data_IF_288999150846
#
_entry.id   IF_288999150846
#
_cell.length_a   1.000
_cell.length_b   1.000
_cell.length_c   1.000
_cell.angle_alpha   90.00
_cell.angle_beta   90.00
_cell.angle_gamma   90.00
#
_symmetry.space_group_name_H-M   'P 1'
#
loop_
_entity.id
_entity.type
_entity.pdbx_description
1 polymer ?
#
# COMPACT_ATOMS: atom_id res chain seq x y z
N UNK A 1 -5.12 -0.80 -26.25
CA UNK A 1 -3.98 0.44 -25.53
C UNK A 1 -3.39 1.76 -27.01
N UNK A 2 -2.33 0.45 -27.84
CA UNK A 2 -1.93 1.50 -29.09
C UNK A 2 -3.10 1.90 -29.99
N UNK A 3 -4.22 1.23 -29.79
CA UNK A 3 -4.94 2.12 -31.15
C UNK A 3 -5.95 3.19 -30.40
N UNK A 4 -5.74 3.35 -28.99
CA UNK A 4 -5.98 4.70 -28.20
C UNK A 4 -5.11 5.34 -27.89
N UNK A 5 -3.65 5.71 -28.71
CA UNK A 5 -3.03 6.46 -28.91
C UNK A 5 -2.61 6.37 -27.53
N UNK A 6 -2.75 5.83 -26.53
CA UNK A 6 -2.06 5.90 -25.06
C UNK A 6 -0.31 5.71 -25.06
N UNK A 7 -0.15 6.93 -24.15
CA UNK A 7 1.94 6.81 -24.61
C UNK A 7 2.33 6.28 -23.21
N UNK A 8 1.41 5.03 -22.21
CA UNK A 8 2.20 4.26 -21.14
C UNK A 8 0.74 3.31 -20.83
N UNK A 9 1.49 2.44 -20.75
CA UNK A 9 0.48 0.68 -19.88
C UNK A 9 0.96 0.76 -18.41
N UNK A 10 0.61 1.01 -17.23
CA UNK A 10 0.38 0.38 -16.15
C UNK A 10 -0.50 -0.74 -15.78
N UNK A 11 0.93 -1.75 -15.50
CA UNK A 11 0.08 -3.06 -15.62
C UNK A 11 1.02 -3.85 -14.11
N UNK A 12 0.39 -4.73 -13.52
CA UNK A 12 1.35 -5.21 -12.45
C UNK A 12 1.77 -6.99 -12.26
N UNK A 13 3.16 -7.13 -11.63
CA UNK A 13 3.59 -8.57 -11.97
C UNK A 13 3.30 -9.67 -10.87
N UNK A 14 2.27 -10.32 -11.66
CA UNK A 14 1.91 -11.22 -10.26
C UNK A 14 2.98 -11.78 -9.11
N UNK A 15 3.10 -11.44 -7.82
CA UNK A 15 4.37 -12.33 -7.27
C UNK A 15 4.20 -14.30 -7.09
N UNK A 16 2.95 -14.21 -7.21
CA UNK A 16 2.40 -15.92 -6.98
C UNK A 16 2.84 -16.32 -8.47
N UNK A 17 2.68 -15.91 -9.79
CA UNK A 17 3.01 -16.08 -10.87
C UNK A 17 4.61 -16.48 -11.21
N UNK A 18 5.45 -15.63 -10.63
CA UNK A 18 7.25 -15.47 -10.93
C UNK A 18 7.93 -16.38 -9.79
N UNK A 19 7.32 -16.05 -8.96
CA UNK A 19 7.68 -17.07 -7.20
C UNK A 19 6.05 -17.99 -6.91
N UNK A 20 5.87 -18.98 -6.83
CA UNK A 20 4.81 -19.44 -6.50
C UNK A 20 4.83 -20.00 -4.92
N UNK A 21 6.16 -20.12 -4.50
CA UNK A 21 6.13 -20.28 -2.99
C UNK A 21 6.69 -19.31 -2.67
N UNK A 22 6.32 -17.58 -3.13
CA UNK A 22 6.60 -16.71 -2.21
C UNK A 22 7.83 -16.46 -2.08
N UNK A 23 8.82 -17.36 -1.80
CA UNK A 23 10.35 -16.76 -1.87
C UNK A 23 11.14 -17.10 -2.88
N UNK A 24 12.00 -16.58 -2.85
CA UNK A 24 12.53 -16.73 -4.40
C UNK A 24 13.56 -17.80 -4.30
N UNK A 25 14.19 -17.96 -3.02
CA UNK A 25 15.19 -18.89 -2.73
C UNK A 25 14.68 -20.87 -3.31
N UNK A 26 13.34 -20.35 -2.75
CA UNK A 26 12.00 -22.03 -3.38
C UNK A 26 12.12 -22.01 -4.82
N UNK A 27 13.05 -21.00 -5.93
CA UNK A 27 12.06 -21.63 -6.99
C UNK A 27 11.70 -20.63 -7.51
N UNK A 28 11.80 -20.38 -9.55
CA UNK A 28 11.18 -19.46 -10.59
C UNK A 28 10.30 -20.09 -11.07
N UNK A 29 9.50 -19.00 -11.41
CA UNK A 29 8.58 -20.09 -12.56
C UNK A 29 9.06 -19.30 -13.66
N UNK A 30 9.64 -20.27 -14.95
CA UNK A 30 10.51 -19.78 -16.13
C UNK A 30 8.87 -19.14 -16.74
N UNK A 31 7.91 -19.91 -16.52
CA UNK A 31 6.93 -19.85 -17.55
C UNK A 31 6.13 -18.36 -17.42
N UNK A 32 6.19 -18.42 -16.02
CA UNK A 32 5.71 -16.98 -15.37
C UNK A 32 6.72 -15.52 -16.01
N UNK A 33 8.03 -15.59 -16.35
CA UNK A 33 8.74 -14.98 -16.10
C UNK A 33 8.87 -14.67 -17.75
N UNK A 34 8.77 -15.50 -18.41
CA UNK A 34 8.84 -15.47 -19.74
C UNK A 34 7.25 -14.69 -20.66
N UNK A 35 5.97 -14.72 -19.37
CA UNK A 35 4.84 -14.42 -19.76
C UNK A 35 5.07 -12.65 -20.00
N UNK A 36 5.75 -12.14 -18.59
CA UNK A 36 6.40 -10.70 -18.65
C UNK A 36 6.86 -10.22 -19.23
N UNK A 37 7.95 -10.93 -19.60
CA UNK A 37 9.36 -10.78 -20.83
C UNK A 37 8.02 -10.24 -21.86
N UNK A 38 7.30 -11.23 -22.45
CA UNK A 38 6.81 -10.80 -23.86
C UNK A 38 5.48 -9.71 -23.66
N UNK A 39 5.14 -9.19 -22.23
CA UNK A 39 4.17 -8.20 -22.10
C UNK A 39 4.80 -6.75 -21.89
N UNK A 40 6.21 -6.89 -21.63
CA UNK A 40 7.29 -6.09 -21.60
C UNK A 40 7.84 -5.47 -22.94
N UNK A 41 7.91 -6.51 -23.63
CA UNK A 41 8.77 -6.39 -25.03
C UNK A 41 7.65 -5.84 -26.32
N UNK A 42 6.28 -6.33 -26.04
CA UNK A 42 5.42 -5.81 -26.68
C UNK A 42 4.77 -4.44 -26.03
N UNK A 43 5.12 -3.92 -24.78
CA UNK A 43 4.66 -2.62 -24.87
C UNK A 43 5.66 -1.43 -25.13
N UNK A 44 6.63 -2.14 -25.14
CA UNK A 44 7.97 -1.20 -25.79
C UNK A 44 7.76 -1.42 -27.39
N UNK A 45 7.18 -1.99 -28.10
CA UNK A 45 7.36 -2.32 -29.56
C UNK A 45 6.18 -2.00 -30.29
N UNK A 46 4.98 -1.31 -29.11
CA UNK A 46 3.65 -0.47 -29.41
C UNK A 46 4.58 0.62 -28.97
N UNK A 47 5.47 1.19 -28.70
CA UNK A 47 5.93 2.21 -28.65
C UNK A 47 5.26 2.95 -27.13
N UNK A 48 4.88 2.52 -26.64
CA UNK A 48 4.08 2.99 -24.61
C UNK A 48 5.51 2.48 -23.74
N UNK A 49 5.16 3.38 -22.81
CA UNK A 49 6.53 3.39 -21.65
C UNK A 49 5.50 2.24 -20.94
N UNK A 50 6.51 1.16 -20.43
CA UNK A 50 6.03 0.36 -19.45
C UNK A 50 5.83 0.65 -18.15
N UNK A 51 4.73 0.68 -17.27
CA UNK A 51 4.99 1.46 -15.92
C UNK A 51 4.18 0.05 -14.82
N UNK A 52 5.35 -0.95 -13.64
CA UNK A 52 5.12 -1.91 -13.40
C UNK A 52 4.98 -1.37 -12.15
N UNK A 53 3.68 -2.25 -11.73
CA UNK A 53 3.63 -1.95 -9.86
C UNK A 53 3.90 -3.69 -9.88
N UNK A 54 4.79 -3.52 -8.67
CA UNK A 54 5.36 -4.70 -8.09
C UNK A 54 4.46 -5.47 -7.45
N UNK A 55 3.40 -5.14 -6.60
CA UNK A 55 2.33 -5.59 -5.96
C UNK A 55 1.35 -4.95 -5.83
N UNK A 56 0.25 -5.71 -6.24
CA UNK A 56 -1.37 -5.36 -6.09
C UNK A 56 -2.14 -6.37 -5.46
N UNK A 57 -2.22 -6.10 -4.45
CA UNK A 57 -2.96 -7.25 -3.28
C UNK A 57 -2.80 -8.32 -3.59
N UNK A 58 -2.04 -9.36 -4.25
CA UNK A 58 -1.86 -10.58 -4.44
C UNK A 58 -0.60 -11.32 -4.01
N UNK A 59 -0.46 -11.09 -2.63
CA UNK A 59 0.21 -11.87 -1.83
C UNK A 59 0.21 -13.35 -2.05
N UNK A 60 1.50 -14.36 -1.91
CA UNK A 60 1.25 -15.79 -2.28
C UNK A 60 1.13 -16.25 -1.07
N UNK A 61 -0.41 -17.35 -1.58
CA UNK A 61 -0.88 -17.76 -0.44
C UNK A 61 0.07 -18.42 0.80
N UNK A 62 1.30 -19.06 -0.02
CA UNK A 62 2.16 -19.65 0.59
C UNK A 62 2.64 -19.48 1.73
N UNK A 63 3.22 -17.86 1.95
CA UNK A 63 3.42 -17.08 2.41
C UNK A 63 2.67 -16.74 4.07
N UNK A 64 1.26 -16.26 3.26
CA UNK A 64 0.10 -16.43 4.65
C UNK A 64 -0.44 -17.69 5.19
N UNK A 65 -0.19 -18.93 4.61
CA UNK A 65 0.06 -20.11 5.28
C UNK A 65 1.24 -20.26 6.46
N UNK A 66 2.18 -19.35 5.76
CA UNK A 66 4.16 -20.05 6.69
C UNK A 66 3.77 -19.19 7.52
N UNK A 67 3.29 -17.68 7.35
CA UNK A 67 3.41 -16.47 8.75
C UNK A 67 2.58 -15.45 8.85
N UNK A 68 1.20 -15.95 7.96
CA UNK A 68 0.45 -14.86 8.01
C UNK A 68 0.58 -13.42 6.67
N UNK A 69 1.62 -13.71 5.97
CA UNK A 69 1.63 -12.58 5.11
C UNK A 69 2.28 -11.18 5.76
N UNK A 70 1.59 -10.17 5.36
CA UNK A 70 1.87 -9.15 5.68
C UNK A 70 1.57 -9.04 7.20
N UNK A 71 0.96 -9.86 8.21
CA UNK A 71 1.26 -9.50 9.26
C UNK A 71 2.17 -10.17 10.57
N UNK A 72 3.33 -10.69 9.92
CA UNK A 72 4.64 -10.89 9.79
C UNK A 72 5.98 -9.98 9.36
N UNK A 73 6.83 -9.61 9.79
CA UNK A 73 7.75 -8.55 9.58
C UNK A 73 8.67 -9.91 8.65
N UNK A 74 8.77 -10.91 8.42
CA UNK A 74 9.45 -11.54 7.42
C UNK A 74 9.00 -11.57 6.11
N UNK A 75 7.63 -10.63 6.03
CA UNK A 75 7.12 -10.65 4.65
C UNK A 75 8.41 -9.35 3.76
N UNK A 76 8.85 -8.75 4.87
CA UNK A 76 9.94 -7.72 4.16
C UNK A 76 10.67 -8.01 3.38
N UNK A 77 11.23 -9.10 3.88
CA UNK A 77 12.95 -9.56 2.97
C UNK A 77 12.12 -10.49 2.08
N UNK A 78 11.00 -11.24 1.70
CA UNK A 78 10.50 -11.48 0.86
C UNK A 78 10.26 -10.92 -0.54
N UNK A 79 9.84 -9.85 0.00
CA UNK A 79 9.21 -9.07 -1.06
C UNK A 79 10.64 -8.16 -1.60
N UNK A 80 11.05 -7.89 -0.39
CA UNK A 80 12.71 -7.55 -1.02
C UNK A 80 13.66 -8.09 -2.20
N UNK A 81 13.19 -9.89 -1.99
CA UNK A 81 13.81 -10.56 -2.69
C UNK A 81 12.79 -10.42 -4.12
N UNK A 82 11.54 -10.11 -3.74
CA UNK A 82 10.65 -10.30 -5.15
C UNK A 82 11.14 -9.06 -5.82
N UNK A 83 11.21 -8.59 -5.22
CA UNK A 83 11.20 -6.82 -6.19
C UNK A 83 12.62 -6.59 -6.78
N UNK A 84 13.72 -7.30 -5.82
CA UNK A 84 14.95 -7.68 -6.63
C UNK A 84 15.43 -8.26 -8.23
N UNK A 85 14.09 -9.61 -7.95
CA UNK A 85 14.01 -10.49 -9.05
C UNK A 85 13.44 -9.54 -10.56
N UNK A 86 12.59 -8.70 -10.24
CA UNK A 86 12.26 -7.71 -11.01
C UNK A 86 12.89 -6.80 -11.61
N UNK A 87 13.77 -6.04 -10.65
CA UNK A 87 14.71 -5.31 -11.21
C UNK A 87 16.07 -5.74 -11.98
N UNK A 88 16.69 -6.96 -11.31
CA UNK A 88 17.27 -7.95 -12.16
C UNK A 88 16.75 -7.64 -13.71
N UNK A 89 15.75 -8.30 -13.91
CA UNK A 89 15.28 -8.94 -15.36
C UNK A 89 15.00 -8.08 -15.93
N UNK A 90 14.61 -6.87 -15.57
CA UNK A 90 13.32 -5.49 -16.12
C UNK A 90 13.58 -3.84 -15.82
N UNK A 91 14.47 -4.19 -15.32
CA UNK A 91 15.08 -2.30 -14.91
C UNK A 91 15.86 -1.63 -15.78
N UNK A 92 15.88 -2.31 -16.98
CA UNK A 92 16.25 -2.14 -18.31
C UNK A 92 15.40 -1.40 -19.39
N UNK A 93 13.66 -1.81 -18.89
CA UNK A 93 12.84 -1.61 -19.82
C UNK A 93 11.41 -1.30 -19.45
N UNK A 94 11.60 -1.21 -17.78
CA UNK A 94 10.48 -0.36 -16.79
C UNK A 94 11.18 0.63 -16.56
N UNK A 95 10.27 1.51 -17.07
CA UNK A 95 10.41 3.20 -16.91
C UNK A 95 10.14 3.67 -15.57
N UNK A 96 8.66 2.91 -15.03
CA UNK A 96 8.58 3.64 -13.70
C UNK A 96 8.24 2.06 -12.65
N UNK A 97 8.59 2.17 -12.01
CA UNK A 97 8.71 0.78 -10.55
C UNK A 97 7.28 1.61 -9.70
N UNK A 98 6.42 0.93 -9.55
CA UNK A 98 4.73 1.51 -8.32
C UNK A 98 5.32 0.33 -7.43
N UNK A 99 6.13 0.45 -5.77
CA UNK A 99 6.07 -0.62 -4.81
C UNK A 99 4.82 -1.37 -4.66
N UNK A 100 3.98 -0.31 -4.31
CA UNK A 100 2.53 -0.93 -3.92
C UNK A 100 1.07 -0.04 -4.51
N UNK A 101 0.25 -0.71 -4.63
CA UNK A 101 -1.00 -0.42 -5.46
C UNK A 101 -2.30 0.01 -4.07
N UNK A 102 -2.61 1.18 -3.38
CA UNK A 102 -3.21 1.52 -2.77
C UNK A 102 -2.90 0.87 -1.22
N UNK A 103 -2.03 0.87 -0.54
CA UNK A 103 -1.85 0.03 0.65
C UNK A 103 -2.96 0.07 1.70
N UNK A 104 -3.65 1.37 1.39
CA UNK A 104 -4.89 2.00 2.45
C UNK A 104 -6.03 1.60 2.27
N UNK A 105 -6.36 0.58 1.21
CA UNK A 105 -7.45 -0.31 0.76
C UNK A 105 -7.16 -1.62 0.84
N UNK A 106 -5.81 -1.85 0.53
CA UNK A 106 -5.34 -3.60 1.17
C UNK A 106 -5.32 -3.58 2.79
N UNK A 107 -5.51 -2.73 3.10
CA UNK A 107 -5.34 -2.86 4.73
C UNK A 107 -6.40 -2.42 5.05
N UNK A 108 -7.80 -1.40 5.09
CA UNK A 108 -8.83 -1.86 5.52
C UNK A 108 -9.65 -2.58 5.23
N UNK A 109 -9.93 -3.11 3.63
CA UNK A 109 -10.52 -4.12 3.12
C UNK A 109 -10.27 -5.17 3.32
N UNK A 110 -8.54 -5.87 3.60
CA UNK A 110 -8.37 -7.08 3.86
C UNK A 110 -8.46 -7.63 5.43
N UNK A 111 -7.89 -6.21 6.79
CA UNK A 111 -7.41 -6.51 7.80
C UNK A 111 -8.49 -5.67 8.83
N UNK A 112 -9.71 -5.12 8.03
CA UNK A 112 -10.52 -4.14 9.16
C UNK A 112 -12.11 -4.71 8.62
N UNK A 113 -11.98 -4.36 7.71
CA UNK A 113 -13.48 -5.12 7.00
C UNK A 113 -13.37 -6.55 6.83
N UNK A 114 -12.74 -7.13 6.53
CA UNK A 114 -12.64 -8.29 6.14
C UNK A 114 -13.46 -8.58 4.97
N UNK A 115 -13.55 -7.68 3.63
CA UNK A 115 -14.12 -7.68 2.35
C UNK A 115 -13.35 -8.42 1.42
N UNK A 116 -12.12 -8.02 1.63
CA UNK A 116 -10.94 -8.54 0.39
C UNK A 116 -9.93 -9.42 1.24
N UNK A 117 -9.49 -10.08 0.58
CA UNK A 117 -7.99 -11.11 0.88
C UNK A 117 -6.70 -10.32 2.10
N UNK A 118 -6.99 -11.45 3.06
CA UNK A 118 -7.31 -12.41 3.82
C UNK A 118 -8.73 -12.53 4.27
N UNK A 119 -9.50 -11.17 4.30
CA UNK A 119 -10.42 -11.70 5.21
C UNK A 119 -10.71 -11.59 6.39
N UNK A 120 -9.75 -10.79 7.42
CA UNK A 120 -9.78 -10.75 8.61
C UNK A 120 -10.13 -9.21 8.79
N UNK A 121 -10.96 -9.67 10.36
CA UNK A 121 -11.52 -8.95 11.20
C UNK A 121 -11.80 -9.58 12.32
N UNK A 122 -11.96 -8.33 13.33
CA UNK A 122 -12.71 -8.73 14.92
C UNK A 122 -14.14 -9.65 14.20
N UNK A 123 -14.12 -10.72 15.34
CA UNK A 123 -15.95 -11.60 15.13
C UNK A 123 -17.42 -10.24 14.45
N UNK A 124 -17.05 -9.24 15.89
CA UNK A 124 -18.21 -8.54 15.64
C UNK A 124 -18.22 -7.76 14.42
N UNK A 125 -17.22 -7.12 13.83
CA UNK A 125 -16.66 -6.17 12.74
C UNK A 125 -18.41 -7.28 11.64
N UNK A 126 -17.58 -8.64 11.20
CA UNK A 126 -18.05 -9.11 9.93
C UNK A 126 -18.06 -10.55 10.45
N UNK A 127 -19.10 -10.97 10.71
CA UNK A 127 -19.03 -12.42 10.80
C UNK A 127 -18.65 -13.88 9.63
N UNK A 128 -17.89 -13.34 8.58
CA UNK A 128 -17.45 -13.89 7.92
C UNK A 128 -16.07 -14.13 7.78
N UNK A 129 -15.51 -13.03 8.64
CA UNK A 129 -14.51 -13.58 9.55
C UNK A 129 -13.96 -14.31 9.97
N UNK A 130 -12.74 -15.22 9.71
CA UNK A 130 -12.78 -16.35 10.38
C UNK A 130 -11.70 -16.07 11.73
N UNK A 131 -10.71 -15.02 11.59
CA UNK A 131 -10.48 -14.71 12.85
C UNK A 131 -9.76 -13.01 12.55
N UNK A 132 -9.42 -12.69 13.57
CA UNK A 132 -8.82 -11.07 13.47
C UNK A 132 -8.92 -9.91 14.08
N UNK A 133 -8.25 -9.04 14.19
CA UNK A 133 -8.46 -7.67 15.07
C UNK A 133 -8.30 -6.55 14.39
N UNK A 134 -9.69 -6.33 14.34
CA UNK A 134 -9.76 -4.25 13.63
C UNK A 134 -9.33 -3.53 14.24
N UNK A 135 -8.98 -3.79 15.67
CA UNK A 135 -7.92 -2.44 16.54
C UNK A 135 -6.49 -2.47 15.69
N UNK A 136 -6.13 -4.09 15.75
CA UNK A 136 -4.38 -3.94 15.78
C UNK A 136 -4.05 -4.04 14.77
N UNK A 137 -4.30 -5.40 13.92
CA UNK A 137 -4.01 -6.02 12.73
C UNK A 137 -3.81 -5.23 11.64
N UNK A 138 -4.84 -3.92 11.12
CA UNK A 138 -4.32 -2.76 10.01
C UNK A 138 -3.40 -2.17 10.17
N UNK A 139 -3.10 -1.33 11.53
CA UNK A 139 -1.70 -0.80 11.84
C UNK A 139 -0.42 -1.42 11.59
N UNK A 140 -0.34 -3.40 11.93
CA UNK A 140 0.60 -3.73 11.97
C UNK A 140 1.02 -4.10 11.07
N UNK A 141 -0.49 -4.40 9.84
CA UNK A 141 0.20 -4.23 8.39
C UNK A 141 0.33 -3.43 7.52
N UNK A 142 -0.40 -2.34 7.67
CA UNK A 142 0.30 -1.04 7.33
C UNK A 142 1.78 -0.66 7.42
N UNK A 143 2.15 -1.22 8.64
CA UNK A 143 3.68 -0.87 9.26
C UNK A 143 4.95 -1.77 8.62
N UNK A 144 4.30 -2.97 8.26
CA UNK A 144 4.85 -3.98 7.38
C UNK A 144 4.89 -4.02 5.65
N UNK A 145 4.28 -3.39 5.19
CA UNK A 145 3.99 -2.60 3.97
C UNK A 145 5.43 -1.52 3.70
N UNK A 146 4.68 -0.49 4.63
CA UNK A 146 5.73 0.79 4.67
C UNK A 146 7.38 0.22 4.32
N UNK A 147 7.61 -0.55 5.38
CA UNK A 147 9.13 -1.47 5.48
C UNK A 147 9.73 -2.21 4.20
N UNK A 148 8.53 -2.81 3.44
CA UNK A 148 8.66 -3.42 2.52
C UNK A 148 8.79 -2.64 1.27
N UNK A 149 8.14 -1.56 1.23
CA UNK A 149 7.92 -0.18 -0.03
C UNK A 149 9.30 0.72 0.28
N UNK A 150 10.27 0.84 1.78
CA UNK A 150 11.20 1.40 1.94
C UNK A 150 12.38 0.21 1.50
N UNK A 151 12.32 -0.65 2.03
CA UNK A 151 13.86 -1.73 1.57
C UNK A 151 13.49 -1.82 -0.39
N UNK A 152 12.26 -1.73 -0.92
CA UNK A 152 12.41 -2.16 -2.07
C UNK A 152 12.92 -0.94 -3.36
N UNK A 153 12.81 0.49 -2.62
CA UNK A 153 13.38 1.60 -3.15
C UNK A 153 14.84 1.73 -2.32
N UNK A 154 15.27 1.45 -1.12
CA UNK A 154 16.28 1.49 -1.39
C UNK A 154 17.39 0.43 -2.13
N UNK A 155 16.85 -1.07 -2.20
CA UNK A 155 17.75 -1.41 -2.88
C UNK A 155 17.81 -1.38 -4.57
N UNK A 156 16.42 -0.25 -5.14
CA UNK A 156 16.53 -0.43 -6.39
C UNK A 156 17.66 0.68 -6.69
N UNK A 157 17.68 1.85 -5.22
CA UNK A 157 18.39 2.85 -5.40
C UNK A 157 20.20 2.56 -5.13
N UNK A 158 20.31 1.55 -4.40
CA UNK A 158 21.39 1.22 -4.32
C UNK A 158 22.24 0.55 -4.96
N UNK A 159 21.62 -0.69 -5.82
CA UNK A 159 22.17 -2.07 -6.51
C UNK A 159 22.19 -1.70 -7.56
N UNK A 160 21.15 -0.80 -8.09
CA UNK A 160 21.09 -0.36 -9.63
C UNK A 160 21.26 0.26 -10.19
N UNK A 161 21.94 1.60 -9.43
CA UNK A 161 22.36 3.22 -9.82
C UNK A 161 23.69 2.46 -10.75
N UNK A 162 24.56 1.95 -10.44
CA UNK A 162 25.73 1.81 -11.85
C UNK A 162 25.44 0.76 -12.46
N UNK A 163 25.80 1.50 -14.02
CA UNK A 163 25.60 1.21 -15.13
C UNK A 163 24.53 0.50 -16.09
N UNK A 164 23.23 0.89 -15.25
CA UNK A 164 22.15 0.63 -16.29
C UNK A 164 21.59 1.99 -15.68
N UNK A 165 20.70 2.31 -16.93
CA UNK A 165 19.48 3.33 -16.87
C UNK A 165 18.46 3.37 -15.95
N UNK A 166 18.62 3.96 -14.70
CA UNK A 166 17.84 3.50 -13.85
C UNK A 166 15.73 4.52 -14.76
N UNK A 167 14.72 4.16 -14.31
CA UNK A 167 13.95 4.92 -14.14
C UNK A 167 13.44 4.97 -12.92
N UNK A 168 11.95 5.74 -12.72
CA UNK A 168 11.87 6.50 -11.37
C UNK A 168 11.19 5.42 -10.53
N UNK A 169 11.19 5.30 -9.39
CA UNK A 169 10.17 4.45 -8.10
C UNK A 169 9.45 5.21 -7.54
N UNK A 170 8.52 4.49 -6.92
CA UNK A 170 7.39 5.08 -6.39
C UNK A 170 6.45 4.31 -5.71
N UNK A 171 5.10 5.24 -5.30
CA UNK A 171 3.99 4.62 -4.53
C UNK A 171 3.00 4.88 -5.04
N UNK A 172 1.89 3.93 -5.39
CA UNK A 172 0.72 4.42 -5.91
C UNK A 172 -0.75 4.66 -4.08
N UNK A 173 -0.89 5.69 -3.89
CA UNK A 173 -1.92 5.70 -2.91
C UNK A 173 -3.41 6.01 -3.45
N UNK A 174 -4.11 5.63 -2.77
CA UNK A 174 -5.46 5.93 -3.20
C UNK A 174 -5.92 7.23 -2.36
N UNK A 175 -6.89 7.80 -2.83
CA UNK A 175 -7.23 9.05 -1.82
C UNK A 175 -8.43 9.64 -2.11
N UNK A 176 -9.15 10.09 -0.99
CA UNK A 176 -10.32 10.92 -1.32
C UNK A 176 -9.91 12.27 -0.96
N UNK A 177 -11.11 12.92 -1.34
CA UNK A 177 -11.04 14.21 -0.83
C UNK A 177 -11.68 14.49 -0.16
N UNK A 178 -11.97 15.10 1.28
CA UNK A 178 -12.99 15.26 2.37
C UNK A 178 -12.94 16.67 2.57
N UNK A 179 -14.39 16.50 2.35
CA UNK A 179 -14.80 18.24 2.44
C UNK A 179 -15.29 18.64 4.02
N UNK A 180 -15.69 19.34 4.72
CA UNK A 180 -16.28 19.62 5.76
C UNK A 180 -17.27 19.39 5.91
N UNK A 181 -18.40 18.75 6.92
CA UNK A 181 -19.89 18.35 6.50
C UNK A 181 -20.78 19.85 6.82
N UNK A 182 -19.82 20.78 7.95
CA UNK A 182 -20.53 22.76 7.80
C UNK A 182 -19.65 23.30 8.00
N UNK A 183 -19.50 24.41 8.10
CA UNK A 183 -19.01 25.39 8.22
C UNK A 183 -18.41 25.50 9.87
N UNK A 184 -18.59 24.66 10.83
CA UNK A 184 -18.25 24.50 12.11
C UNK A 184 -16.15 24.09 11.98
N UNK A 185 -15.94 24.08 13.41
CA UNK A 185 -14.72 24.13 13.83
C UNK A 185 -14.45 23.00 13.72
N UNK A 186 -15.43 21.60 14.32
CA UNK A 186 -15.24 20.43 14.63
C UNK A 186 -15.24 19.46 13.56
N UNK A 187 -15.87 19.96 12.59
CA UNK A 187 -16.15 19.28 10.99
C UNK A 187 -15.05 19.59 10.40
N UNK A 188 -14.42 20.61 10.40
CA UNK A 188 -12.89 21.18 9.77
C UNK A 188 -11.75 20.44 10.26
N UNK A 189 -11.90 20.28 11.38
CA UNK A 189 -11.03 19.44 11.99
C UNK A 189 -11.14 17.65 11.72
N UNK A 190 -12.53 17.08 11.64
CA UNK A 190 -12.71 16.17 10.93
C UNK A 190 -12.57 15.92 9.60
N UNK A 191 -12.33 17.00 8.91
CA UNK A 191 -12.07 16.67 7.78
C UNK A 191 -10.57 16.78 7.67
N UNK A 192 -9.66 17.12 8.20
CA UNK A 192 -8.23 17.04 8.57
C UNK A 192 -7.73 16.06 9.33
N UNK A 193 -8.43 15.21 10.16
CA UNK A 193 -8.25 13.83 10.27
C UNK A 193 -8.52 12.82 9.64
N UNK A 194 -9.88 12.63 8.50
CA UNK A 194 -10.33 11.97 7.21
C UNK A 194 -8.73 11.65 6.71
N UNK A 195 -8.62 13.38 6.13
CA UNK A 195 -6.79 12.73 5.37
C UNK A 195 -6.23 12.35 6.07
N UNK A 196 -6.09 12.51 7.30
CA UNK A 196 -4.54 12.20 7.86
C UNK A 196 -4.57 10.65 8.42
N UNK A 197 -5.89 10.19 8.44
CA UNK A 197 -5.84 8.49 8.36
C UNK A 197 -5.94 7.73 6.91
N UNK A 198 -6.23 8.65 6.10
CA UNK A 198 -6.20 7.69 4.77
C UNK A 198 -5.38 8.29 4.05
N UNK A 199 -4.57 9.49 3.70
CA UNK A 199 -3.45 9.54 3.00
C UNK A 199 -2.82 9.79 3.67
N UNK A 200 -2.31 11.00 4.33
CA UNK A 200 -1.17 10.86 5.75
C UNK A 200 -0.62 9.32 5.79
N UNK A 201 -1.85 8.27 6.14
CA UNK A 201 -1.16 7.18 7.23
C UNK A 201 0.12 6.75 6.41
N UNK A 202 0.16 6.74 4.99
CA UNK A 202 1.26 6.44 3.84
C UNK A 202 2.15 7.50 3.78
N UNK A 203 1.18 8.71 3.44
CA UNK A 203 2.06 9.58 2.58
C UNK A 203 2.76 10.12 3.55
N UNK A 204 3.16 10.36 4.65
CA UNK A 204 3.76 11.27 5.74
C UNK A 204 4.88 10.21 6.42
N UNK A 205 4.78 8.93 6.57
CA UNK A 205 6.09 7.97 6.69
C UNK A 205 6.75 8.10 5.03
N UNK A 206 6.28 7.99 3.76
CA UNK A 206 7.40 8.00 2.80
C UNK A 206 8.40 9.48 2.93
N UNK A 207 7.55 10.31 2.80
CA UNK A 207 8.16 11.65 3.05
C UNK A 207 8.88 12.26 3.85
N UNK A 208 8.34 11.99 5.10
CA UNK A 208 9.42 12.54 6.77
C UNK A 208 9.83 12.00 7.94
N UNK A 209 9.74 10.24 7.68
CA UNK A 209 9.76 9.25 8.11
C UNK A 209 9.23 9.00 9.60
N UNK A 210 7.67 9.48 9.66
CA UNK A 210 7.04 9.51 10.67
C UNK A 210 5.52 9.41 10.50
N UNK A 211 4.59 8.61 10.70
CA UNK A 211 3.49 8.87 11.23
C UNK A 211 2.74 9.96 11.04
N UNK A 212 1.39 10.93 10.78
CA UNK A 212 0.71 11.90 11.30
C UNK A 212 0.53 11.96 12.81
N UNK A 213 0.98 13.18 13.21
CA UNK A 213 0.73 13.58 14.56
C UNK A 213 -0.58 13.01 15.26
N UNK A 214 -1.56 13.17 14.79
CA UNK A 214 -2.86 12.87 14.69
C UNK A 214 -3.14 11.58 15.15
N UNK A 215 -2.93 10.86 14.27
CA UNK A 215 -2.66 9.44 14.36
C UNK A 215 -2.08 9.19 15.85
N UNK A 216 -0.81 9.51 16.00
CA UNK A 216 -0.19 9.12 17.16
C UNK A 216 -0.96 9.40 18.70
N UNK A 217 -1.24 10.58 18.67
CA UNK A 217 -2.12 11.14 19.60
C UNK A 217 -3.68 10.25 20.08
N UNK A 218 -3.93 9.90 18.62
CA UNK A 218 -5.22 9.17 18.96
C UNK A 218 -5.03 7.64 19.08
N UNK A 219 -4.05 6.88 18.46
CA UNK A 219 -4.30 5.55 18.68
C UNK A 219 -2.81 5.11 19.85
N UNK A 220 -1.85 6.00 20.11
CA UNK A 220 -0.72 5.58 21.21
C UNK A 220 -0.60 4.31 20.76
N UNK A 221 -0.02 3.04 21.75
CA UNK A 221 0.50 2.30 21.94
C UNK A 221 -0.16 1.20 20.45
N UNK A 222 -1.44 1.02 19.91
CA UNK A 222 -1.73 0.64 18.56
C UNK A 222 -1.27 0.68 17.70
N UNK A 223 -0.47 1.88 17.41
CA UNK A 223 -0.16 2.43 16.38
C UNK A 223 1.72 1.75 16.89
N UNK A 224 2.03 1.77 15.77
CA UNK A 224 3.43 0.76 15.89
C UNK A 224 4.40 2.19 15.58
N UNK A 225 5.53 1.87 16.57
CA UNK A 225 6.53 2.59 16.57
C UNK A 225 7.63 2.93 14.91
N UNK A 226 7.85 3.82 14.33
CA UNK A 226 8.89 3.84 13.56
C UNK A 226 10.52 4.18 14.37
N UNK A 227 10.73 2.81 14.21
CA UNK A 227 12.47 3.10 14.57
C UNK A 227 13.31 4.19 13.75
N UNK A 228 14.08 5.10 14.88
CA UNK A 228 15.15 5.72 13.96
C UNK A 228 15.70 5.06 12.34
N UNK A 229 16.50 4.11 12.53
CA UNK A 229 16.87 3.23 11.10
C UNK A 229 15.96 3.04 9.88
N UNK A 230 14.03 2.79 10.58
CA UNK A 230 13.05 2.56 9.60
C UNK A 230 12.77 3.94 9.17
N UNK A 231 12.70 4.73 9.73
CA UNK A 231 12.20 6.56 9.60
C UNK A 231 13.43 6.90 8.58
N UNK A 232 14.61 6.69 8.58
CA UNK A 232 15.90 7.01 7.45
C UNK A 232 15.77 6.45 6.18
N UNK A 233 14.91 5.01 6.46
CA UNK A 233 14.94 4.40 5.03
C UNK A 233 13.16 5.10 4.13
N UNK A 234 12.42 5.25 5.15
CA UNK A 234 11.24 5.59 4.26
C UNK A 234 11.30 7.14 4.21
N UNK A 235 12.47 7.71 4.74
CA UNK A 235 12.24 9.54 4.82
C UNK A 235 12.77 9.60 2.85
N UNK A 236 11.96 10.34 2.10
CA UNK A 236 11.74 10.44 0.90
C UNK A 236 12.23 9.36 -0.25
N UNK A 237 11.30 8.15 0.55
CA UNK A 237 11.74 6.96 -0.25
C UNK A 237 10.34 6.82 -1.37
N UNK A 238 10.61 8.39 -2.12
CA UNK A 238 9.90 7.94 -3.67
C UNK A 238 10.32 8.51 -4.56
N UNK A 239 10.49 8.38 -5.94
CA UNK A 239 10.96 10.01 -7.04
C UNK A 239 9.50 10.58 -7.73
N UNK A 240 8.67 9.73 -7.50
CA UNK A 240 7.34 9.93 -8.06
C UNK A 240 6.03 9.66 -6.91
N UNK A 241 4.99 10.31 -7.22
CA UNK A 241 3.58 9.82 -6.34
C UNK A 241 2.75 9.27 -7.45
N UNK A 242 2.13 8.18 -7.78
CA UNK A 242 0.65 8.11 -8.47
C UNK A 242 -0.59 8.33 -7.41
N UNK A 243 -1.54 8.94 -7.94
CA UNK A 243 -2.72 9.05 -7.01
C UNK A 243 -4.03 8.32 -7.93
N UNK A 244 -4.12 7.49 -7.18
CA UNK A 244 -5.63 6.86 -7.99
C UNK A 244 -7.02 7.52 -6.80
N UNK A 245 -7.64 8.45 -7.30
CA UNK A 245 -8.68 9.16 -6.99
C UNK A 245 -10.02 9.00 -7.77
N UNK A 246 -10.86 8.67 -7.06
CA UNK A 246 -12.10 8.37 -8.05
C UNK A 246 -13.87 9.58 -7.21
N UNK A 247 -13.41 9.69 -5.99
CA UNK A 247 -14.61 10.65 -5.49
C UNK A 247 -13.83 11.53 -4.34
N UNK A 248 -14.99 12.00 -3.49
CA UNK A 248 -15.21 13.02 -2.41
C UNK A 248 -16.22 12.57 -1.88
N UNK A 249 -15.79 12.97 0.03
CA UNK A 249 -16.85 12.42 0.76
C UNK A 249 -16.87 13.99 1.78
N UNK A 250 -17.75 13.84 2.49
CA UNK A 250 -18.02 15.06 3.72
C UNK A 250 -17.76 14.36 4.91
N UNK A 251 -17.17 14.96 5.42
CA UNK A 251 -16.62 14.31 6.91
C UNK A 251 -17.19 15.23 8.05
N UNK A 252 -18.00 14.09 9.22
CA UNK A 252 -18.07 15.19 10.61
C UNK A 252 -17.90 14.79 11.29
N UNK A 253 -17.35 15.45 12.46
CA UNK A 253 -16.89 15.37 13.95
C UNK A 253 -17.64 14.03 14.39
N UNK A 254 -17.32 13.37 15.39
CA UNK A 254 -17.68 12.30 15.41
C UNK A 254 -16.96 12.06 16.85
N UNK A 255 -16.93 12.55 17.87
CA UNK A 255 -16.56 12.48 19.65
C UNK A 255 -16.56 11.14 20.01
N UNK A 256 -18.08 10.35 19.66
CA UNK A 256 -17.79 9.19 20.40
C UNK A 256 -17.21 8.10 20.25
N UNK A 257 -16.12 7.36 20.89
CA UNK A 257 -16.08 6.11 21.05
C UNK A 257 -16.16 5.06 21.87
N UNK A 258 -16.24 3.74 21.21
CA UNK A 258 -16.72 2.80 22.04
C UNK A 258 -15.67 1.98 22.56
N UNK A 259 -15.00 2.18 23.25
CA UNK A 259 -14.16 1.63 23.86
C UNK A 259 -13.68 0.10 23.95
N UNK A 260 -15.01 -0.57 23.69
CA UNK A 260 -14.92 -2.01 23.45
C UNK A 260 -15.10 -2.81 22.56
N UNK A 261 -15.31 -1.76 21.40
CA UNK A 261 -15.38 -1.80 19.65
C UNK A 261 -14.32 -1.31 19.28
N UNK A 262 -12.81 -0.46 19.62
CA UNK A 262 -11.92 -0.16 18.68
C UNK A 262 -11.75 -1.00 17.50
N UNK A 263 -11.79 0.00 16.58
CA UNK A 263 -11.64 -0.29 15.00
C UNK A 263 -10.90 1.04 14.49
N UNK A 264 -10.04 0.45 13.41
CA UNK A 264 -9.60 1.19 12.37
C UNK A 264 -10.80 2.67 12.05
N UNK A 265 -11.78 2.13 11.74
CA UNK A 265 -12.18 2.66 11.12
C UNK A 265 -13.45 4.16 11.84
N UNK A 266 -13.37 3.64 13.32
CA UNK A 266 -13.66 4.37 14.41
C UNK A 266 -12.33 5.48 14.66
N UNK A 267 -11.07 5.66 14.39
CA UNK A 267 -9.73 5.61 15.30
C UNK A 267 -9.76 7.25 15.01
N UNK A 268 -10.17 7.60 14.11
CA UNK A 268 -10.43 8.80 13.29
C UNK A 268 -10.94 9.81 14.10
N UNK A 269 -12.19 9.57 14.52
CA UNK A 269 -13.67 10.02 15.02
C UNK A 269 -14.31 10.84 14.02
N UNK A 270 -14.72 10.35 13.13
CA UNK A 270 -15.09 11.41 11.52
C UNK A 270 -15.95 9.83 10.95
N UNK A 271 -17.37 10.79 11.15
CA UNK A 271 -18.48 10.22 10.14
C UNK A 271 -18.09 10.50 8.76
N UNK A 272 -18.09 9.72 7.59
CA UNK A 272 -18.05 9.96 6.39
C UNK A 272 -19.27 9.10 5.63
N UNK A 273 -19.74 10.77 4.66
CA UNK A 273 -21.04 10.19 3.99
C UNK A 273 -20.45 11.36 3.13
N UNK A 274 -21.69 10.60 2.02
CA UNK A 274 -21.62 10.94 0.21
C UNK A 274 -22.85 12.49 0.30
N UNK A 275 -23.52 12.32 1.25
CA UNK A 275 -24.83 13.14 1.02
C UNK A 275 -24.42 14.34 2.35
N UNK A 276 -24.43 15.90 1.63
CA UNK A 276 -25.17 16.93 2.70
C UNK A 276 -26.41 16.79 3.05
N UNK A 277 -26.77 16.34 4.15
CA UNK A 277 -28.19 16.95 4.22
C UNK A 277 -28.46 18.62 5.19
N UNK A 278 -27.77 19.24 5.15
CA UNK A 278 -28.06 20.77 5.27
C UNK A 278 -28.35 21.69 4.41
#
# INVERSE_FOLDING_TARGET
MKAMNMEAYRFSISWSRVIPHGKRRRGLSTEGLEFYDKVIDRTIAAGMKPYVTIFHWDTPQALVDEYGGFLSRNIVDDFRDYADLLFERYGDKVEKWITLNEPWTYVVKGFEEGVFAPGRCSDWVNRACQAGDSAVEPYRVAHHLLLAHAEAVKLYREKYKEGRKLGEIGITLVTFWFEPYSDSQADNDAAERAMDFMFGWFMNPVTYGHYPRTMKDLLGQRLPEILAHEADMLRNSYDFLGLNYYTTYYAKDNPNLNLLKLRYATDSRVIQTLINHN
#
